data_IF_545252797522
#
_entry.id   IF_545252797522
#
_cell.length_a   1.000
_cell.length_b   1.000
_cell.length_c   1.000
_cell.angle_alpha   90.00
_cell.angle_beta   90.00
_cell.angle_gamma   90.00
#
_symmetry.space_group_name_H-M   'P 1'
#
loop_
_entity.id
_entity.type
_entity.pdbx_description
1 polymer ?
#
# COMPACT_ATOMS: atom_id res chain seq x y z
N UNK A 1 -39.20 25.63 -53.67
CA UNK A 1 -38.92 25.52 -52.33
C UNK A 1 -37.49 25.71 -51.89
N UNK A 2 -37.06 27.06 -51.98
CA UNK A 2 -35.82 26.64 -52.33
C UNK A 2 -34.88 27.95 -51.06
N UNK A 3 -33.65 27.66 -50.08
CA UNK A 3 -32.80 28.66 -50.00
C UNK A 3 -33.13 29.22 -48.47
N UNK A 4 -32.77 28.55 -47.68
CA UNK A 4 -32.38 29.22 -46.15
C UNK A 4 -31.01 28.11 -45.58
N UNK A 5 -30.20 28.13 -46.12
CA UNK A 5 -28.28 27.81 -45.66
C UNK A 5 -27.51 28.58 -45.25
N UNK A 6 -27.47 30.15 -45.25
CA UNK A 6 -26.72 31.04 -45.12
C UNK A 6 -26.45 31.91 -43.90
N UNK A 7 -26.76 30.88 -42.62
CA UNK A 7 -26.54 31.32 -41.35
C UNK A 7 -25.20 30.70 -40.03
N UNK A 8 -25.33 29.15 -40.76
CA UNK A 8 -24.58 28.58 -40.21
C UNK A 8 -22.86 28.96 -40.30
N UNK A 9 -22.71 29.79 -41.62
CA UNK A 9 -20.93 29.83 -41.69
C UNK A 9 -20.37 31.02 -40.89
N UNK A 10 -21.09 31.81 -40.52
CA UNK A 10 -20.98 33.34 -39.57
C UNK A 10 -20.38 32.93 -38.30
N UNK A 11 -20.61 31.68 -37.83
CA UNK A 11 -20.30 31.44 -36.38
C UNK A 11 -19.10 30.62 -36.49
N UNK A 12 -18.80 30.57 -37.22
CA UNK A 12 -17.50 29.43 -37.45
C UNK A 12 -16.15 30.03 -37.32
N UNK A 13 -16.41 31.34 -38.19
CA UNK A 13 -14.77 32.23 -38.06
C UNK A 13 -14.71 32.89 -36.89
N UNK A 14 -15.39 33.27 -36.06
CA UNK A 14 -15.20 33.81 -34.72
C UNK A 14 -14.40 32.98 -33.81
N UNK A 15 -14.22 31.46 -34.10
CA UNK A 15 -13.70 30.62 -32.93
C UNK A 15 -12.07 29.81 -33.35
N UNK A 16 -12.16 30.31 -34.64
CA UNK A 16 -10.60 30.30 -35.51
C UNK A 16 -9.85 31.37 -34.64
N UNK A 17 -10.03 32.42 -34.79
CA UNK A 17 -9.66 34.01 -34.11
C UNK A 17 -9.17 34.11 -32.89
N UNK A 18 -10.14 33.80 -32.27
CA UNK A 18 -10.24 33.43 -30.64
C UNK A 18 -9.40 32.23 -30.44
N UNK A 19 -8.82 31.72 -31.15
CA UNK A 19 -8.30 30.54 -30.99
C UNK A 19 -6.43 30.59 -31.22
N UNK A 20 -6.57 31.53 -32.36
CA UNK A 20 -4.96 32.38 -32.88
C UNK A 20 -4.64 33.43 -31.85
N UNK A 21 -5.34 34.22 -31.17
CA UNK A 21 -5.23 35.13 -30.01
C UNK A 21 -5.28 34.76 -29.24
N UNK A 22 -5.36 33.95 -28.58
CA UNK A 22 -5.27 32.91 -27.35
C UNK A 22 -3.97 32.14 -27.42
N UNK A 23 -3.60 31.52 -28.64
CA UNK A 23 -2.12 30.91 -28.80
C UNK A 23 -1.21 31.78 -28.98
N UNK A 24 -1.59 33.52 -29.07
CA UNK A 24 -0.39 34.30 -29.30
C UNK A 24 0.18 35.16 -28.13
N UNK A 25 -0.75 35.04 -26.85
CA UNK A 25 -0.25 35.56 -25.78
C UNK A 25 0.79 34.58 -25.04
N UNK A 26 1.55 35.78 -24.28
CA UNK A 26 3.08 34.85 -24.61
C UNK A 26 2.76 34.46 -23.13
N UNK A 27 1.96 35.07 -22.26
CA UNK A 27 1.38 35.19 -20.69
C UNK A 27 0.74 33.56 -20.76
N UNK A 28 -0.49 33.55 -21.59
CA UNK A 28 -1.07 32.35 -21.56
C UNK A 28 -0.39 30.96 -22.03
N UNK A 29 0.72 31.30 -22.81
CA UNK A 29 1.76 30.12 -23.17
C UNK A 29 2.27 29.32 -22.05
N UNK A 30 2.98 30.61 -21.35
CA UNK A 30 3.49 30.16 -19.69
C UNK A 30 3.02 29.82 -18.66
N UNK A 31 1.57 29.94 -18.99
CA UNK A 31 0.65 29.33 -17.67
C UNK A 31 0.19 27.88 -18.28
N UNK A 32 0.14 27.81 -19.62
CA UNK A 32 -0.55 26.58 -20.10
C UNK A 32 0.71 25.65 -19.71
N UNK A 33 1.97 25.89 -20.14
CA UNK A 33 3.36 25.22 -20.29
C UNK A 33 3.65 24.85 -18.98
N UNK A 34 3.66 25.65 -17.82
CA UNK A 34 3.54 25.67 -16.17
C UNK A 34 2.23 24.79 -15.87
N UNK A 35 1.26 24.43 -16.35
CA UNK A 35 0.25 23.61 -15.79
C UNK A 35 0.37 22.16 -16.48
N UNK A 36 1.27 22.20 -17.92
CA UNK A 36 1.44 20.76 -18.62
C UNK A 36 2.79 20.23 -17.82
N UNK A 37 3.06 20.90 -17.58
CA UNK A 37 4.95 20.60 -16.64
C UNK A 37 4.35 20.15 -15.10
N UNK A 38 3.61 20.51 -14.61
CA UNK A 38 3.29 20.12 -13.02
C UNK A 38 2.50 18.73 -13.71
N UNK A 39 1.57 18.61 -14.59
CA UNK A 39 0.87 17.04 -14.83
C UNK A 39 1.72 16.56 -14.97
N UNK A 40 2.81 16.76 -15.45
CA UNK A 40 3.68 15.61 -16.37
C UNK A 40 4.67 15.05 -15.38
N UNK A 41 5.25 16.16 -14.21
CA UNK A 41 6.20 15.66 -13.13
C UNK A 41 4.83 14.71 -12.03
N UNK A 42 3.82 15.14 -11.55
CA UNK A 42 3.11 14.26 -11.01
C UNK A 42 2.66 13.03 -11.95
N UNK A 43 2.18 12.74 -12.59
CA UNK A 43 2.54 11.87 -13.64
C UNK A 43 3.59 10.54 -13.59
N UNK A 44 4.62 10.97 -13.98
CA UNK A 44 5.69 10.21 -13.90
C UNK A 44 6.20 10.22 -12.10
N UNK A 45 5.84 11.24 -11.74
CA UNK A 45 6.09 10.43 -9.51
C UNK A 45 5.33 9.20 -9.44
N UNK A 46 3.73 9.73 -9.92
CA UNK A 46 2.32 8.33 -9.81
C UNK A 46 3.27 6.80 -10.68
N UNK A 47 3.58 7.31 -12.17
CA UNK A 47 4.73 6.17 -12.50
C UNK A 47 5.50 5.16 -12.60
N UNK A 48 6.31 6.25 -11.57
CA UNK A 48 7.10 5.62 -10.64
C UNK A 48 7.24 5.01 -9.76
N UNK A 49 6.13 5.82 -8.95
CA UNK A 49 5.95 5.00 -7.59
C UNK A 49 4.83 3.77 -7.72
N UNK A 50 4.08 3.25 -8.92
CA UNK A 50 3.57 2.53 -9.84
C UNK A 50 4.55 1.46 -9.75
N UNK A 51 5.34 1.96 -10.51
CA UNK A 51 6.78 0.94 -11.48
C UNK A 51 7.73 0.06 -10.68
N UNK A 52 8.17 1.54 -9.15
CA UNK A 52 8.59 0.83 -7.99
C UNK A 52 8.03 -0.61 -7.28
N UNK A 53 6.66 -0.26 -7.47
CA UNK A 53 6.19 -1.16 -6.89
C UNK A 53 5.63 -2.50 -7.50
N UNK A 54 5.41 -2.29 -9.05
CA UNK A 54 5.04 -3.03 -9.88
C UNK A 54 6.63 -4.01 -10.52
N UNK A 55 8.02 -3.23 -10.52
CA UNK A 55 9.09 -3.85 -10.56
C UNK A 55 9.61 -4.60 -9.29
N UNK A 56 8.97 -4.57 -8.28
CA UNK A 56 9.13 -5.60 -7.44
C UNK A 56 8.34 -6.73 -7.67
N UNK A 57 7.19 -6.44 -8.74
CA UNK A 57 6.43 -7.70 -9.49
C UNK A 57 7.02 -7.96 -10.22
N UNK A 58 7.83 -7.35 -11.82
CA UNK A 58 8.16 -7.69 -12.91
C UNK A 58 9.33 -8.72 -12.73
N UNK A 59 9.93 -8.68 -12.00
CA UNK A 59 11.20 -9.74 -11.76
C UNK A 59 10.68 -10.97 -11.10
N UNK A 60 9.33 -11.10 -10.87
CA UNK A 60 8.40 -12.14 -10.67
C UNK A 60 7.81 -12.90 -11.90
N UNK A 61 7.76 -12.36 -13.11
CA UNK A 61 7.15 -12.85 -14.49
C UNK A 61 8.11 -13.79 -14.82
N UNK A 62 9.77 -13.80 -14.86
CA UNK A 62 10.51 -15.03 -15.02
C UNK A 62 10.05 -15.71 -14.22
N UNK A 63 10.26 -15.64 -12.81
CA UNK A 63 9.18 -16.79 -12.14
C UNK A 63 8.22 -17.00 -12.07
N UNK A 64 7.60 -16.73 -12.76
CA UNK A 64 6.40 -17.65 -13.10
C UNK A 64 6.12 -18.44 -14.46
N UNK A 65 7.02 -18.52 -15.07
CA UNK A 65 7.42 -19.53 -15.79
C UNK A 65 8.24 -21.11 -14.72
N UNK A 66 8.70 -20.00 -13.93
CA UNK A 66 9.24 -21.36 -12.70
C UNK A 66 7.99 -21.85 -11.89
N UNK A 67 7.35 -20.70 -11.24
CA UNK A 67 6.15 -20.59 -10.71
C UNK A 67 4.52 -21.97 -10.90
N UNK A 68 4.89 -21.79 -12.47
CA UNK A 68 4.15 -22.80 -13.05
C UNK A 68 4.88 -24.02 -13.07
N UNK A 69 5.84 -24.42 -12.97
CA UNK A 69 6.71 -25.48 -12.77
C UNK A 69 6.31 -26.43 -11.55
N UNK A 70 6.63 -25.06 -10.50
CA UNK A 70 6.45 -25.56 -8.90
C UNK A 70 5.01 -25.72 -8.72
N UNK A 71 4.14 -24.89 -9.13
CA UNK A 71 2.36 -25.23 -8.91
C UNK A 71 1.92 -26.75 -9.00
N UNK A 72 2.57 -27.17 -10.09
CA UNK A 72 2.20 -28.60 -10.64
C UNK A 72 2.54 -29.66 -9.55
N UNK A 73 3.88 -29.25 -8.73
CA UNK A 73 5.05 -30.05 -7.81
C UNK A 73 4.12 -29.75 -6.42
N UNK A 74 3.71 -28.29 -6.23
CA UNK A 74 2.81 -28.59 -4.63
C UNK A 74 1.23 -28.46 -4.83
N UNK A 75 0.79 -28.64 -5.76
CA UNK A 75 -0.68 -29.58 -5.90
C UNK A 75 0.03 -31.33 -5.39
N UNK A 76 1.23 -31.52 -5.44
CA UNK A 76 1.14 -33.00 -5.42
C UNK A 76 2.14 -33.15 -4.81
N UNK A 77 2.63 -32.31 -3.24
CA UNK A 77 3.26 -32.21 -2.53
C UNK A 77 2.78 -32.08 -1.18
N UNK A 78 3.10 -33.33 0.12
CA UNK A 78 2.67 -33.45 1.36
C UNK A 78 2.45 -32.34 1.83
N UNK A 79 1.52 -31.98 3.21
CA UNK A 79 1.67 -30.83 3.81
C UNK A 79 2.54 -30.62 4.86
N UNK A 80 3.46 -29.18 4.61
CA UNK A 80 4.82 -28.91 4.42
C UNK A 80 4.95 -27.77 5.18
N UNK A 81 6.23 -27.27 6.08
CA UNK A 81 6.11 -25.64 7.16
C UNK A 81 5.96 -24.87 6.16
N UNK A 82 7.18 -25.09 4.35
CA UNK A 82 6.58 -23.99 3.49
C UNK A 82 4.91 -23.13 3.14
N UNK A 83 3.88 -24.13 3.39
CA UNK A 83 2.63 -24.17 3.22
C UNK A 83 1.81 -23.27 4.24
N UNK A 84 2.62 -23.51 5.32
CA UNK A 84 1.87 -22.65 6.68
C UNK A 84 2.62 -21.19 6.73
N UNK A 85 4.10 -21.17 6.17
CA UNK A 85 4.28 -19.77 5.58
C UNK A 85 3.86 -18.76 4.81
N UNK A 86 3.33 -19.96 3.84
CA UNK A 86 2.54 -19.27 2.22
C UNK A 86 1.18 -18.58 3.12
N UNK A 87 0.52 -20.10 4.10
CA UNK A 87 -0.65 -18.94 5.04
C UNK A 87 -0.62 -18.10 5.83
N UNK A 88 0.07 -17.94 6.52
CA UNK A 88 0.28 -16.31 7.29
C UNK A 88 0.81 -15.59 6.42
N UNK A 89 1.20 -15.39 5.69
CA UNK A 89 1.38 -14.48 3.93
C UNK A 89 0.17 -13.74 4.22
N UNK A 90 -1.24 -15.23 3.37
CA UNK A 90 -1.93 -14.61 2.86
C UNK A 90 -2.69 -14.26 4.19
N UNK A 91 -2.86 -14.58 5.33
CA UNK A 91 -3.52 -14.11 6.60
C UNK A 91 -2.82 -12.24 6.84
N UNK A 92 -2.07 -12.35 6.67
CA UNK A 92 -1.32 -10.58 7.42
C UNK A 92 -1.79 -10.04 6.00
N UNK A 93 -1.63 -10.29 4.57
CA UNK A 93 -1.74 -9.27 3.29
C UNK A 93 -3.41 -9.55 3.51
N UNK A 94 -4.26 -10.33 3.75
CA UNK A 94 -5.92 -10.45 4.22
C UNK A 94 -5.98 -8.71 5.27
N UNK A 95 -5.43 -8.69 5.88
CA UNK A 95 -5.36 -8.28 7.53
C UNK A 95 -5.28 -6.79 7.12
N UNK A 96 -4.17 -6.35 6.92
CA UNK A 96 -3.82 -5.04 5.80
C UNK A 96 -4.83 -4.59 5.10
N UNK A 97 -4.73 -5.44 3.99
CA UNK A 97 -5.82 -5.28 2.67
C UNK A 97 -7.42 -4.69 3.32
N UNK A 98 -7.82 -5.56 4.58
CA UNK A 98 -9.06 -5.04 5.47
C UNK A 98 -8.90 -4.03 5.83
N UNK A 99 -8.03 -3.16 6.50
CA UNK A 99 -7.38 -1.89 7.46
C UNK A 99 -7.30 -0.94 6.26
N UNK A 100 -6.84 -1.24 5.02
CA UNK A 100 -7.03 -0.10 4.21
C UNK A 100 -7.99 0.47 3.72
N UNK A 101 -8.90 -0.53 3.33
CA UNK A 101 -10.07 -0.36 3.04
C UNK A 101 -10.62 0.38 4.26
N UNK A 102 -11.10 0.01 5.12
CA UNK A 102 -11.34 0.79 6.07
C UNK A 102 -11.46 1.90 6.59
N UNK A 103 -9.96 2.57 6.59
CA UNK A 103 -9.61 3.98 6.39
C UNK A 103 -9.75 4.54 5.01
N UNK A 104 -9.84 4.18 4.22
CA UNK A 104 -10.12 4.69 2.81
C UNK A 104 -11.57 4.95 2.51
N UNK A 105 -12.28 4.14 3.69
CA UNK A 105 -14.06 4.86 3.90
C UNK A 105 -13.88 5.46 4.67
N UNK A 106 -13.34 5.55 5.67
CA UNK A 106 -13.38 7.01 6.90
C UNK A 106 -12.60 8.09 6.29
N UNK A 107 -11.54 7.94 5.44
CA UNK A 107 -10.65 9.14 4.92
C UNK A 107 -11.83 10.72 4.53
N UNK A 108 -13.23 10.01 3.88
CA UNK A 108 -13.87 11.05 3.75
C UNK A 108 -14.20 11.89 4.83
N UNK A 109 -14.03 11.79 6.17
CA UNK A 109 -14.13 12.74 7.39
C UNK A 109 -13.11 13.00 7.67
N UNK A 110 -13.20 14.37 8.03
CA UNK A 110 -11.96 15.54 8.14
C UNK A 110 -11.07 15.38 9.38
N UNK A 111 -11.70 14.45 10.21
CA UNK A 111 -11.16 13.87 11.66
C UNK A 111 -10.28 12.79 11.85
N UNK A 112 -10.34 12.34 10.95
CA UNK A 112 -9.18 11.14 10.83
C UNK A 112 -7.59 11.24 11.14
N UNK A 113 -7.38 11.27 12.83
CA UNK A 113 -6.42 12.10 13.49
C UNK A 113 -4.65 11.37 12.93
N UNK A 114 -4.23 12.37 12.58
CA UNK A 114 -2.91 12.59 12.21
C UNK A 114 -1.92 10.73 13.04
N UNK A 115 -2.12 10.75 14.02
CA UNK A 115 -1.98 9.33 15.05
C UNK A 115 -2.52 8.30 14.18
N UNK A 116 -3.57 8.49 13.99
CA UNK A 116 -4.28 6.78 13.10
C UNK A 116 -3.53 6.63 11.59
N UNK A 117 -3.17 8.07 11.22
CA UNK A 117 -2.78 7.92 9.32
C UNK A 117 -0.88 7.33 10.03
N UNK A 118 -0.64 7.68 11.24
CA UNK A 118 1.07 7.57 11.20
C UNK A 118 1.04 6.04 11.47
N UNK A 119 0.32 5.33 13.16
CA UNK A 119 0.20 3.78 12.85
C UNK A 119 0.06 2.74 11.62
N UNK A 120 -1.21 3.49 10.84
CA UNK A 120 -1.26 2.45 9.74
C UNK A 120 0.00 2.87 8.64
N UNK A 121 0.60 3.89 8.57
CA UNK A 121 2.04 3.85 7.83
C UNK A 121 3.00 2.31 8.87
N UNK A 122 2.99 2.70 9.72
CA UNK A 122 3.60 2.07 10.96
C UNK A 122 3.49 0.32 10.08
N UNK A 123 2.04 0.10 10.89
CA UNK A 123 1.19 -1.01 9.95
C UNK A 123 1.94 -1.58 9.04
N UNK A 124 1.73 -0.81 7.83
CA UNK A 124 2.31 -0.88 6.09
C UNK A 124 3.95 -1.21 6.38
N UNK A 125 4.72 -0.76 7.36
CA UNK A 125 6.21 -1.11 6.93
C UNK A 125 6.09 -2.60 7.76
N UNK A 126 5.67 -2.66 8.75
CA UNK A 126 5.84 -3.97 9.29
C UNK A 126 5.37 -5.20 9.33
N UNK A 127 4.49 -5.05 8.67
CA UNK A 127 3.81 -6.21 7.55
C UNK A 127 4.34 -5.95 6.16
N UNK A 128 5.16 -5.14 5.50
CA UNK A 128 6.38 -5.72 4.47
C UNK A 128 7.60 -6.53 5.29
N UNK A 129 8.10 -5.81 6.22
CA UNK A 129 9.25 -6.54 6.67
C UNK A 129 8.83 -7.90 7.14
N UNK A 130 7.89 -8.34 7.61
CA UNK A 130 7.35 -10.20 8.19
C UNK A 130 6.79 -10.33 7.00
N UNK A 131 6.25 -10.18 5.97
CA UNK A 131 5.82 -10.58 5.09
C UNK A 131 7.48 -10.58 3.94
N UNK A 132 8.38 -10.28 3.79
CA UNK A 132 9.74 -10.65 3.60
C UNK A 132 10.50 -11.34 4.05
N UNK A 133 9.95 -11.71 5.58
CA UNK A 133 10.53 -12.87 6.38
C UNK A 133 10.03 -14.29 5.97
N UNK A 134 9.02 -14.10 6.16
CA UNK A 134 7.92 -14.74 5.52
C UNK A 134 8.20 -15.63 4.07
N UNK A 135 8.60 -14.68 3.20
CA UNK A 135 8.95 -15.21 1.77
C UNK A 135 10.20 -15.93 1.77
N UNK A 136 11.51 -15.34 2.70
CA UNK A 136 12.79 -16.47 3.13
C UNK A 136 12.43 -17.84 3.57
N UNK A 137 11.23 -17.74 4.49
CA UNK A 137 11.18 -19.40 4.75
C UNK A 137 10.49 -20.09 4.19
N UNK A 138 9.57 -19.56 2.89
CA UNK A 138 9.16 -20.07 2.09
C UNK A 138 9.95 -20.41 0.78
N UNK A 139 11.64 -20.10 0.79
CA UNK A 139 11.98 -20.23 -0.63
C UNK A 139 13.53 -21.00 0.39
N UNK A 140 13.38 -21.29 1.82
CA UNK A 140 14.53 -21.68 2.36
C UNK A 140 14.25 -23.44 2.02
N UNK A 141 15.68 -24.13 1.26
CA UNK A 141 15.36 -25.35 1.43
C UNK A 141 15.59 -26.44 2.55
N UNK A 142 15.93 -25.33 3.59
CA UNK A 142 16.18 -26.46 4.79
C UNK A 142 14.82 -26.35 5.67
N UNK A 143 13.73 -27.63 5.59
CA UNK A 143 12.57 -27.59 6.11
C UNK A 143 12.49 -27.91 7.34
N UNK A 144 13.84 -28.03 8.31
CA UNK A 144 14.19 -28.17 9.28
C UNK A 144 14.27 -27.12 10.02
N UNK A 145 14.72 -25.87 9.40
CA UNK A 145 14.75 -24.77 9.58
C UNK A 145 13.63 -23.68 9.70
N UNK A 146 13.07 -23.84 8.92
CA UNK A 146 11.58 -23.61 8.61
C UNK A 146 10.71 -23.97 9.74
N UNK A 147 10.94 -24.75 9.96
CA UNK A 147 9.68 -25.69 11.23
C UNK A 147 10.31 -25.12 12.04
N UNK A 148 11.60 -24.91 12.76
CA UNK A 148 11.78 -24.42 13.96
C UNK A 148 11.63 -22.67 13.81
N UNK A 149 11.56 -22.13 12.95
CA UNK A 149 11.06 -20.40 12.66
C UNK A 149 9.74 -19.93 12.78
N UNK A 150 8.93 -21.12 11.75
CA UNK A 150 7.78 -21.06 12.04
C UNK A 150 6.62 -20.51 13.53
N UNK A 151 6.83 -21.31 14.59
CA UNK A 151 5.96 -21.18 15.70
C UNK A 151 6.15 -19.23 16.02
N UNK A 152 7.68 -19.05 15.85
CA UNK A 152 7.92 -17.42 16.33
C UNK A 152 7.25 -16.49 15.11
N UNK A 153 7.29 -16.96 13.62
CA UNK A 153 6.35 -16.40 12.39
C UNK A 153 4.94 -16.44 12.36
N UNK A 154 4.17 -17.50 13.53
CA UNK A 154 2.97 -17.19 13.93
C UNK A 154 2.42 -16.25 14.69
N UNK A 155 3.31 -16.05 15.65
CA UNK A 155 3.02 -15.69 16.88
C UNK A 155 2.97 -13.91 15.93
N UNK A 156 4.58 -13.55 15.65
CA UNK A 156 4.58 -12.00 14.91
C UNK A 156 3.39 -11.71 13.64
N UNK A 157 3.10 -12.61 13.36
CA UNK A 157 1.76 -12.47 12.58
C UNK A 157 0.28 -12.47 12.92
N UNK A 158 0.48 -13.13 14.19
CA UNK A 158 -1.00 -12.85 15.01
C UNK A 158 -0.86 -11.42 15.46
N UNK A 159 0.13 -11.26 15.93
CA UNK A 159 -0.15 -9.85 16.89
C UNK A 159 -0.04 -8.66 16.06
N UNK A 160 0.75 -8.61 14.88
CA UNK A 160 0.49 -7.93 13.56
C UNK A 160 -1.24 -7.93 13.31
N UNK A 161 -1.96 -8.98 12.94
CA UNK A 161 -3.26 -9.09 12.53
C UNK A 161 -3.74 -8.45 13.91
N UNK A 162 -3.58 -8.50 15.29
CA UNK A 162 -4.52 -8.44 16.77
C UNK A 162 -4.39 -6.56 16.09
N UNK A 163 -2.98 -6.35 15.85
CA UNK A 163 -2.99 -4.46 16.31
C UNK A 163 -3.90 -3.86 14.64
N UNK A 164 -3.58 -4.69 13.62
CA UNK A 164 -4.48 -4.46 12.70
C UNK A 164 -6.01 -4.36 12.98
N UNK A 165 -6.27 -5.40 14.10
CA UNK A 165 -7.94 -5.69 14.67
C UNK A 165 -8.03 -4.10 15.26
N UNK A 166 -7.29 -3.91 16.31
CA UNK A 166 -7.59 -2.97 17.55
C UNK A 166 -7.44 -1.17 16.11
N UNK A 167 -6.74 -1.14 15.25
CA UNK A 167 -6.73 0.14 14.58
C UNK A 167 -7.54 0.35 13.60
N UNK A 168 -8.59 -1.10 13.43
CA UNK A 168 -9.86 -1.01 12.94
C UNK A 168 -10.96 -0.78 13.77
N UNK A 169 -10.90 -1.00 14.97
CA UNK A 169 -11.61 -0.72 16.17
C UNK A 169 -12.00 0.76 16.72
N UNK A 170 -10.56 1.22 16.40
CA UNK A 170 -10.33 2.70 16.97
C UNK A 170 -10.51 3.46 16.01
N UNK A 171 -10.33 3.34 14.52
CA UNK A 171 -11.39 3.83 13.44
C UNK A 171 -12.70 3.69 13.56
N UNK A 172 -13.32 2.59 13.62
CA UNK A 172 -15.10 2.54 13.96
C UNK A 172 -15.53 3.31 15.02
N UNK A 173 -14.84 3.01 16.60
CA UNK A 173 -14.84 4.30 17.77
C UNK A 173 -15.10 5.51 17.09
N UNK A 174 -13.90 6.22 16.51
CA UNK A 174 -13.84 7.63 16.14
C UNK A 174 -14.81 7.76 15.37
N UNK A 175 -15.26 7.15 14.47
CA UNK A 175 -16.50 7.43 13.48
C UNK A 175 -17.73 7.71 14.04
N UNK A 176 -17.93 7.12 15.15
CA UNK A 176 -18.75 7.11 16.00
C UNK A 176 -18.86 8.38 17.29
N UNK A 177 -17.81 8.69 17.55
CA UNK A 177 -17.33 9.92 18.85
C UNK A 177 -17.78 11.03 18.20
N UNK A 178 -18.71 11.87 19.10
CA UNK A 178 -18.76 13.17 18.18
C UNK A 178 -17.92 14.43 19.48
N UNK A 179 -17.12 13.73 20.91
CA UNK A 179 -16.50 14.65 21.89
C UNK A 179 -14.85 14.99 21.89
N UNK A 180 -14.85 16.13 21.87
CA UNK A 180 -13.45 16.42 22.47
C UNK A 180 -12.40 15.26 23.41
N UNK A 181 -13.29 14.69 23.86
CA UNK A 181 -12.42 14.45 25.51
C UNK A 181 -12.03 12.78 25.14
N UNK A 182 -12.95 12.07 24.19
CA UNK A 182 -12.48 10.82 23.80
C UNK A 182 -11.81 10.38 22.71
N UNK A 183 -11.36 11.68 22.11
CA UNK A 183 -10.17 11.67 20.96
C UNK A 183 -9.08 11.63 21.96
N UNK A 184 -8.92 12.18 22.47
CA UNK A 184 -7.67 12.65 23.82
C UNK A 184 -7.13 10.91 24.40
N UNK A 185 -8.40 10.94 24.91
CA UNK A 185 -8.00 9.72 25.51
C UNK A 185 -7.49 8.09 24.92
N UNK A 186 -7.82 8.33 23.14
CA UNK A 186 -7.60 7.29 22.90
C UNK A 186 -6.17 7.40 22.09
N UNK A 187 -5.58 8.72 22.05
CA UNK A 187 -4.46 9.14 21.62
C UNK A 187 -3.41 8.43 22.38
N UNK A 188 -3.91 8.67 23.91
CA UNK A 188 -3.07 7.88 24.81
C UNK A 188 -2.65 6.66 24.52
N UNK A 189 -3.98 5.69 24.42
CA UNK A 189 -3.48 3.86 24.55
C UNK A 189 -2.85 3.69 23.89
N UNK A 190 -3.48 4.49 22.28
CA UNK A 190 -2.41 4.04 20.78
C UNK A 190 -1.31 4.18 20.79
N UNK A 191 -0.73 5.58 21.42
CA UNK A 191 0.96 5.88 21.62
C UNK A 191 1.43 4.66 22.29
N UNK A 192 1.37 4.21 23.29
CA UNK A 192 1.88 3.59 24.27
C UNK A 192 1.66 2.13 23.50
N UNK A 193 0.53 1.59 22.79
CA UNK A 193 0.84 0.27 21.15
C UNK A 193 2.32 0.33 20.33
N UNK A 194 2.24 1.76 19.96
CA UNK A 194 2.98 1.78 18.45
C UNK A 194 4.67 2.02 19.07
N UNK A 195 4.74 2.37 20.77
CA UNK A 195 5.81 2.26 20.95
C UNK A 195 6.71 0.71 21.57
N UNK A 196 5.51 -0.26 21.94
CA UNK A 196 5.52 -1.34 22.51
C UNK A 196 6.29 -2.29 21.01
N UNK A 197 5.40 -1.57 19.75
CA UNK A 197 5.38 -2.68 18.50
C UNK A 197 7.10 -2.18 17.79
N UNK A 198 7.31 -0.97 18.14
CA UNK A 198 8.64 -0.44 17.35
C UNK A 198 9.66 -1.52 18.00
N UNK A 199 9.27 -1.44 19.64
CA UNK A 199 10.56 -2.20 20.33
C UNK A 199 10.49 -3.85 20.17
N UNK A 200 9.48 -4.18 19.48
CA UNK A 200 9.40 -5.44 19.38
C UNK A 200 10.43 -5.66 17.50
N UNK A 201 10.32 -4.90 16.78
CA UNK A 201 10.90 -4.50 15.33
C UNK A 201 12.08 -4.51 15.69
N UNK A 202 12.81 -3.24 16.41
CA UNK A 202 14.34 -3.76 16.44
C UNK A 202 14.74 -4.82 17.58
N UNK A 203 14.15 -5.36 17.66
CA UNK A 203 14.64 -6.72 18.20
C UNK A 203 14.46 -7.79 17.30
N UNK A 204 14.03 -7.60 16.73
CA UNK A 204 13.52 -8.78 15.64
C UNK A 204 14.28 -8.43 14.13
N UNK A 205 15.00 -7.31 14.14
CA UNK A 205 16.06 -6.60 13.29
C UNK A 205 17.21 -7.07 13.43
N UNK A 206 17.65 -6.92 14.94
CA UNK A 206 18.74 -7.96 15.77
C UNK A 206 18.83 -8.76 15.74
N UNK A 207 17.59 -9.80 15.86
CA UNK A 207 17.75 -11.51 15.77
C UNK A 207 18.17 -11.42 14.27
N UNK A 208 17.45 -10.98 13.79
CA UNK A 208 17.67 -11.56 11.91
C UNK A 208 19.44 -11.22 11.58
N UNK A 209 19.97 -9.62 11.89
CA UNK A 209 21.26 -9.38 11.88
C UNK A 209 22.55 -10.77 12.36
N UNK A 210 22.13 -11.22 13.77
CA UNK A 210 22.54 -11.74 14.28
C UNK A 210 22.94 -13.89 13.53
N UNK A 211 21.81 -14.04 13.29
CA UNK A 211 21.51 -14.89 12.23
C UNK A 211 22.27 -14.66 10.84
N UNK A 212 22.40 -14.11 10.21
CA UNK A 212 23.41 -13.88 9.35
C UNK A 212 24.84 -13.40 9.48
N UNK A 213 25.04 -12.88 10.66
CA UNK A 213 26.95 -12.85 11.79
C UNK A 213 27.01 -14.18 11.87
N UNK A 214 26.47 -15.41 12.33
CA UNK A 214 26.74 -16.29 13.17
C UNK A 214 27.02 -17.35 11.63
N UNK A 215 26.86 -17.25 10.50
CA UNK A 215 27.46 -17.94 9.21
C UNK A 215 28.85 -17.36 8.36
#
# INVERSE_FOLDING_TARGET
MAGNTDTTVLAQDGSAELVVQLLTNPTFLAVAGGVALVLLIVTIVVVRRVWRRARSFAGAQSHRIEQARTSFQALAGPEGPQRTAARLRQRLTAAVAETDRQLAAAAVQPLVSATVADQHRELGRLSTALDGHLRGLQRDPDGARVQAALPEAERWTEQLCEIAAELRASVRSSATVTTDADVRSLGESTSDGVAALRAGVEFLAAQVRHHRAGR
#
